data_IF_825108693049
#
_entry.id   IF_825108693049
#
_cell.length_a   1.000
_cell.length_b   1.000
_cell.length_c   1.000
_cell.angle_alpha   90.00
_cell.angle_beta   90.00
_cell.angle_gamma   90.00
#
_symmetry.space_group_name_H-M   'P 1'
#
loop_
_entity.id
_entity.type
_entity.pdbx_description
1 polymer ?
#
# COMPACT_ATOMS: atom_id res chain seq x y z
N UNK A 1 -29.01 -25.51 -16.29
CA UNK A 1 -27.52 -25.06 -17.66
C UNK A 1 -26.25 -24.87 -16.87
N UNK A 2 -25.00 -25.40 -17.33
CA UNK A 2 -24.06 -24.95 -16.71
C UNK A 2 -23.51 -23.58 -17.19
N UNK A 3 -22.99 -22.70 -15.87
CA UNK A 3 -22.29 -21.38 -16.60
C UNK A 3 -20.91 -21.32 -16.15
N UNK A 4 -20.54 -21.21 -17.80
CA UNK A 4 -18.88 -21.44 -17.95
C UNK A 4 -17.77 -20.22 -17.77
N UNK A 5 -18.40 -18.92 -17.86
CA UNK A 5 -17.97 -18.01 -17.52
C UNK A 5 -18.95 -16.92 -17.19
N UNK A 6 -18.89 -16.05 -15.81
CA UNK A 6 -19.49 -15.20 -14.94
C UNK A 6 -18.61 -14.04 -14.51
N UNK A 7 -19.29 -12.97 -14.47
CA UNK A 7 -18.82 -11.52 -13.47
C UNK A 7 -19.36 -10.16 -13.87
N UNK A 8 -18.47 -9.06 -13.59
CA UNK A 8 -19.44 -7.45 -13.30
C UNK A 8 -18.47 -6.86 -14.47
N UNK A 9 -19.11 -5.81 -15.39
CA UNK A 9 -18.18 -5.33 -15.78
C UNK A 9 -18.66 -3.81 -15.69
N UNK A 10 -17.78 -2.95 -15.72
CA UNK A 10 -18.07 -1.34 -15.65
C UNK A 10 -18.62 -0.96 -16.57
N UNK A 11 -19.80 0.08 -16.78
CA UNK A 11 -19.73 0.67 -18.08
C UNK A 11 -18.72 1.88 -17.99
N UNK A 12 -18.25 2.38 -19.39
CA UNK A 12 -17.45 3.42 -18.80
C UNK A 12 -17.98 4.80 -18.89
N UNK A 13 -19.25 4.41 -19.40
CA UNK A 13 -20.31 5.80 -19.68
C UNK A 13 -20.81 6.18 -18.48
N UNK A 14 -21.22 5.60 -17.66
CA UNK A 14 -22.18 5.75 -16.51
C UNK A 14 -22.19 5.60 -15.28
N UNK A 15 -20.56 4.47 -15.56
CA UNK A 15 -19.91 4.22 -14.05
C UNK A 15 -21.21 3.00 -13.60
N UNK A 16 -22.30 2.19 -14.31
CA UNK A 16 -23.05 1.33 -13.60
C UNK A 16 -22.16 -0.09 -13.88
N UNK A 17 -22.33 -0.77 -12.80
CA UNK A 17 -21.81 -1.99 -12.77
C UNK A 17 -22.68 -3.20 -13.24
N UNK A 18 -22.94 -4.10 -14.02
CA UNK A 18 -23.53 -4.80 -14.98
C UNK A 18 -22.92 -6.59 -14.62
N UNK A 19 -23.67 -7.29 -14.03
CA UNK A 19 -23.43 -8.90 -14.02
C UNK A 19 -23.89 -9.70 -15.65
N UNK A 20 -22.50 -10.16 -15.62
CA UNK A 20 -22.77 -10.31 -17.02
C UNK A 20 -22.34 -12.39 -16.77
N UNK A 21 -23.05 -13.16 -17.67
CA UNK A 21 -22.63 -14.66 -17.98
C UNK A 21 -22.59 -15.14 -19.25
N UNK A 22 -21.73 -16.30 -19.69
CA UNK A 22 -22.07 -17.12 -20.52
C UNK A 22 -21.70 -18.33 -20.50
N UNK A 23 -22.46 -18.96 -21.75
CA UNK A 23 -22.18 -20.50 -21.50
C UNK A 23 -21.31 -21.36 -21.98
N UNK A 24 -20.75 -20.45 -22.83
CA UNK A 24 -19.64 -21.11 -23.43
C UNK A 24 -18.08 -20.30 -22.73
N UNK A 25 -16.90 -21.63 -22.61
CA UNK A 25 -15.44 -21.32 -21.94
C UNK A 25 -14.66 -20.72 -22.69
N UNK A 26 -14.93 -20.78 -23.90
CA UNK A 26 -14.06 -20.30 -24.99
C UNK A 26 -14.69 -19.00 -25.85
N UNK A 27 -15.82 -18.00 -25.10
CA UNK A 27 -16.29 -17.01 -25.26
C UNK A 27 -14.97 -15.92 -25.02
N UNK A 28 -14.48 -15.52 -26.25
CA UNK A 28 -13.69 -14.35 -25.53
C UNK A 28 -14.08 -13.02 -26.11
N UNK A 29 -15.37 -12.81 -25.91
CA UNK A 29 -15.97 -11.10 -26.56
C UNK A 29 -17.23 -11.45 -25.87
N UNK A 30 -17.66 -10.20 -24.73
CA UNK A 30 -18.94 -9.90 -24.37
C UNK A 30 -19.58 -9.02 -25.45
N UNK A 31 -20.76 -8.70 -26.22
CA UNK A 31 -21.56 -7.81 -26.08
C UNK A 31 -22.83 -7.86 -25.69
N UNK A 32 -22.90 -6.54 -24.93
CA UNK A 32 -23.78 -6.40 -23.86
C UNK A 32 -24.00 -5.50 -23.85
N UNK A 33 -25.99 -4.55 -23.72
CA UNK A 33 -25.85 -3.32 -23.50
C UNK A 33 -26.40 -2.95 -22.31
N UNK A 34 -25.68 -1.66 -21.68
CA UNK A 34 -26.20 -1.29 -20.47
C UNK A 34 -27.16 -1.32 -20.00
N UNK A 35 -27.89 -1.20 -18.97
CA UNK A 35 -29.26 -0.77 -18.64
C UNK A 35 -29.66 0.22 -18.19
N UNK A 36 -28.54 0.85 -17.86
CA UNK A 36 -28.45 2.06 -16.87
C UNK A 36 -28.67 3.65 -18.44
N UNK A 37 -27.96 3.38 -19.37
CA UNK A 37 -27.06 4.77 -20.59
C UNK A 37 -27.68 3.62 -22.05
N UNK A 38 -28.22 2.68 -22.51
CA UNK A 38 -28.38 1.94 -23.34
C UNK A 38 -26.98 1.95 -24.31
N UNK A 39 -26.18 2.29 -24.11
CA UNK A 39 -24.56 2.18 -24.94
C UNK A 39 -24.57 0.81 -24.90
N UNK A 40 -23.74 0.12 -25.80
CA UNK A 40 -23.53 -1.37 -26.35
C UNK A 40 -22.00 -1.27 -25.75
N UNK A 41 -21.93 -2.26 -24.86
CA UNK A 41 -20.23 -2.21 -24.97
C UNK A 41 -19.86 -3.73 -25.42
N UNK A 42 -19.09 -4.23 -26.02
CA UNK A 42 -18.35 -4.69 -26.84
C UNK A 42 -16.85 -5.25 -26.09
N UNK A 43 -16.78 -6.30 -25.36
CA UNK A 43 -15.32 -6.28 -24.62
C UNK A 43 -14.78 -7.59 -25.27
N UNK A 44 -13.53 -7.49 -25.15
CA UNK A 44 -12.53 -8.82 -25.42
C UNK A 44 -12.24 -9.60 -23.93
N UNK A 45 -12.25 -10.68 -23.52
CA UNK A 45 -11.81 -10.72 -22.13
C UNK A 45 -10.73 -11.29 -22.02
N UNK A 46 -9.97 -12.23 -23.49
CA UNK A 46 -8.75 -12.71 -22.99
C UNK A 46 -8.13 -11.87 -24.72
N UNK A 47 -7.48 -10.58 -23.97
CA UNK A 47 -7.02 -9.66 -24.98
C UNK A 47 -5.21 -9.65 -24.70
N UNK A 48 -4.04 -10.45 -25.73
CA UNK A 48 -2.74 -10.41 -25.16
C UNK A 48 -2.29 -8.93 -25.03
N UNK A 49 -1.23 -8.53 -23.93
CA UNK A 49 -1.06 -6.85 -23.63
C UNK A 49 -0.25 -6.51 -24.44
N UNK A 50 0.63 -7.42 -25.50
CA UNK A 50 1.12 -7.01 -26.38
C UNK A 50 0.51 -6.20 -27.97
N UNK A 51 -0.75 -6.19 -28.46
CA UNK A 51 -1.55 -6.00 -29.43
C UNK A 51 -1.72 -4.52 -29.06
N UNK A 52 -1.14 -3.48 -30.86
CA UNK A 52 -1.44 -2.26 -31.75
C UNK A 52 -3.27 -1.99 -31.70
N UNK A 53 -3.44 -2.05 -30.46
CA UNK A 53 -4.76 -1.13 -30.38
C UNK A 53 -5.30 -0.34 -29.58
N UNK A 54 -6.49 0.28 -29.22
CA UNK A 54 -7.10 1.23 -28.39
C UNK A 54 -7.05 0.65 -26.95
N UNK A 55 -6.62 1.13 -26.18
CA UNK A 55 -6.48 1.07 -24.73
C UNK A 55 -8.18 0.62 -23.99
N UNK A 56 -7.94 -0.35 -23.00
CA UNK A 56 -8.79 -0.91 -22.42
C UNK A 56 -9.67 0.27 -22.04
N UNK A 57 -11.00 0.82 -22.15
CA UNK A 57 -12.07 1.41 -21.34
C UNK A 57 -12.71 1.10 -20.47
N UNK A 58 -12.39 -0.37 -20.65
CA UNK A 58 -13.68 -1.36 -19.62
C UNK A 58 -13.02 -2.40 -19.11
N UNK A 59 -13.46 -1.94 -17.33
CA UNK A 59 -13.03 -2.63 -16.55
C UNK A 59 -13.95 -4.28 -16.05
N UNK A 60 -13.71 -5.34 -15.96
CA UNK A 60 -13.93 -6.49 -16.01
C UNK A 60 -13.62 -7.18 -14.98
N UNK A 61 -14.27 -7.58 -14.01
CA UNK A 61 -13.98 -8.78 -13.22
C UNK A 61 -15.15 -9.99 -13.39
N UNK A 62 -13.56 -11.14 -13.23
CA UNK A 62 -14.42 -12.60 -13.81
C UNK A 62 -14.51 -13.35 -12.15
N UNK A 63 -15.13 -13.74 -12.30
CA UNK A 63 -16.06 -14.62 -10.71
C UNK A 63 -15.56 -16.13 -11.25
N UNK A 64 -15.56 -16.76 -10.08
CA UNK A 64 -15.35 -18.34 -10.47
C UNK A 64 -16.78 -19.09 -10.81
N UNK A 65 -16.91 -20.03 -12.15
CA UNK A 65 -18.06 -20.48 -12.30
C UNK A 65 -19.11 -21.10 -11.14
N UNK A 66 -18.57 -21.63 -9.75
CA UNK A 66 -19.30 -22.22 -8.81
C UNK A 66 -19.52 -21.46 -7.89
N UNK A 67 -19.90 -20.49 -8.46
CA UNK A 67 -20.58 -19.33 -7.08
C UNK A 67 -21.94 -18.85 -7.90
N UNK A 68 -22.48 -18.70 -7.04
CA UNK A 68 -24.19 -18.92 -7.68
C UNK A 68 -24.75 -16.96 -8.08
N UNK A 69 -24.82 -17.05 -9.15
CA UNK A 69 -25.18 -15.68 -10.17
C UNK A 69 -25.97 -14.80 -9.58
N UNK A 70 -27.15 -14.75 -8.71
CA UNK A 70 -27.73 -14.65 -7.53
C UNK A 70 -26.97 -13.46 -6.77
N UNK A 71 -25.67 -13.92 -6.66
CA UNK A 71 -24.46 -13.20 -5.50
C UNK A 71 -23.48 -12.23 -5.91
N UNK A 72 -23.71 -12.31 -7.81
CA UNK A 72 -22.97 -11.53 -9.02
C UNK A 72 -23.88 -10.47 -8.88
N UNK A 73 -25.07 -10.61 -8.59
CA UNK A 73 -26.07 -10.03 -8.86
C UNK A 73 -25.90 -8.83 -7.51
N UNK A 74 -26.26 -9.42 -7.01
CA UNK A 74 -26.13 -8.59 -5.30
C UNK A 74 -24.79 -8.09 -5.56
N UNK A 75 -23.94 -8.40 -5.64
CA UNK A 75 -22.64 -7.58 -5.61
C UNK A 75 -22.34 -6.35 -6.95
N UNK A 76 -23.16 -6.52 -7.84
CA UNK A 76 -23.19 -5.23 -9.27
C UNK A 76 -24.24 -4.47 -8.21
N UNK A 77 -25.26 -4.95 -7.83
CA UNK A 77 -26.32 -3.49 -6.78
C UNK A 77 -25.71 -2.72 -5.57
N UNK A 78 -24.53 -3.61 -5.29
CA UNK A 78 -23.90 -2.92 -3.67
C UNK A 78 -23.04 -1.81 -4.34
N UNK A 79 -22.42 -2.45 -5.49
CA UNK A 79 -21.33 -1.40 -6.35
C UNK A 79 -22.03 -0.36 -6.27
N UNK A 80 -22.74 -0.36 -6.90
CA UNK A 80 -23.97 0.92 -7.50
C UNK A 80 -24.30 1.88 -6.82
N UNK A 81 -24.88 0.87 -5.60
CA UNK A 81 -25.27 2.14 -4.53
C UNK A 81 -24.48 2.22 -3.54
N UNK A 82 -22.60 1.96 -3.07
CA UNK A 82 -22.14 3.17 -2.51
C UNK A 82 -21.13 3.71 -3.44
N UNK A 83 -21.28 3.45 -5.00
CA UNK A 83 -20.92 4.91 -5.62
C UNK A 83 -21.78 6.20 -5.88
N UNK A 84 -23.61 6.07 -5.66
CA UNK A 84 -24.25 6.94 -5.15
C UNK A 84 -24.32 7.48 -3.82
N UNK A 85 -23.59 6.70 -2.72
CA UNK A 85 -24.06 7.11 -1.27
C UNK A 85 -22.39 7.90 -1.13
N UNK A 86 -21.35 7.74 -1.74
CA UNK A 86 -19.91 8.75 -1.59
C UNK A 86 -20.40 9.91 -2.27
N UNK A 87 -21.77 10.31 -2.98
CA UNK A 87 -22.08 11.69 -3.16
C UNK A 87 -23.11 12.00 -2.55
N UNK A 88 -23.70 11.94 -1.57
CA UNK A 88 -25.14 12.04 -0.92
C UNK A 88 -25.11 11.92 0.26
N UNK A 89 -24.75 11.38 1.28
CA UNK A 89 -23.99 11.18 2.86
C UNK A 89 -23.45 11.51 3.29
N UNK A 90 -22.56 12.08 3.97
CA UNK A 90 -21.75 12.83 5.17
C UNK A 90 -23.04 13.35 6.12
N UNK A 91 -24.17 12.46 6.23
CA UNK A 91 -24.80 12.17 7.33
C UNK A 91 -24.22 11.80 8.15
N UNK A 92 -23.03 12.43 9.31
CA UNK A 92 -22.76 11.25 10.70
C UNK A 92 -23.79 10.68 11.84
N UNK A 93 -24.13 9.17 10.96
CA UNK A 93 -24.29 8.48 11.75
C UNK A 93 -23.01 8.60 13.32
N UNK A 94 -22.97 8.30 14.43
CA UNK A 94 -21.81 8.47 15.22
C UNK A 94 -21.21 7.11 15.42
N UNK A 95 -20.61 7.04 14.17
CA UNK A 95 -19.00 6.17 13.98
C UNK A 95 -18.35 6.49 15.00
N UNK A 96 -17.88 5.97 15.74
CA UNK A 96 -16.66 5.94 16.70
C UNK A 96 -15.36 6.70 16.28
N UNK A 97 -15.55 7.79 16.39
CA UNK A 97 -14.52 8.67 15.98
C UNK A 97 -13.33 8.33 16.01
N UNK A 98 -12.35 8.63 15.29
CA UNK A 98 -11.29 8.21 14.83
C UNK A 98 -10.17 8.85 16.34
N UNK A 99 -10.48 9.49 17.12
CA UNK A 99 -10.36 9.86 18.11
C UNK A 99 -9.74 8.61 19.14
N UNK A 100 -10.76 7.84 19.37
CA UNK A 100 -10.46 6.13 19.90
C UNK A 100 -9.80 5.05 19.67
N UNK A 101 -9.26 5.75 18.35
CA UNK A 101 -7.57 4.33 17.68
C UNK A 101 -6.93 4.56 18.02
N UNK A 102 -5.59 4.22 17.80
CA UNK A 102 -4.14 3.97 18.23
C UNK A 102 -3.81 5.22 17.07
N UNK A 103 -2.86 6.12 16.81
CA UNK A 103 -2.46 6.88 16.09
C UNK A 103 -1.19 6.19 15.39
N UNK A 104 -2.01 5.99 13.83
CA UNK A 104 -0.73 5.56 12.68
C UNK A 104 0.00 6.63 12.17
N UNK A 105 1.13 6.80 12.74
CA UNK A 105 1.85 7.37 12.58
C UNK A 105 2.76 7.38 10.79
N UNK A 106 2.85 8.40 10.16
CA UNK A 106 3.58 8.39 8.62
C UNK A 106 2.28 7.92 8.14
N UNK A 107 1.08 8.08 8.47
CA UNK A 107 0.15 7.13 7.69
C UNK A 107 -0.18 8.14 6.19
N UNK A 108 -0.04 9.37 6.31
CA UNK A 108 0.06 9.49 4.51
C UNK A 108 0.90 9.99 4.27
N UNK A 109 2.45 9.27 4.66
CA UNK A 109 3.49 9.74 3.96
C UNK A 109 3.76 9.03 3.15
N UNK A 110 3.90 9.37 1.82
CA UNK A 110 4.63 9.05 0.55
C UNK A 110 6.07 10.17 0.17
N UNK A 111 6.72 8.97 -0.61
CA UNK A 111 7.83 10.10 -1.22
C UNK A 111 7.42 11.33 -2.13
N UNK A 112 7.30 12.08 -2.10
CA UNK A 112 7.15 13.30 -2.49
C UNK A 112 8.42 13.52 -4.47
N UNK A 113 9.52 12.96 -4.04
CA UNK A 113 10.62 12.97 -5.30
C UNK A 113 10.76 11.50 -5.58
N UNK A 114 11.49 11.69 -6.70
CA UNK A 114 12.81 10.55 -7.24
C UNK A 114 13.82 10.89 -6.45
N UNK A 115 14.69 9.55 -6.01
CA UNK A 115 15.90 9.59 -5.78
C UNK A 115 16.83 9.30 -6.93
N UNK A 116 18.28 10.40 -6.72
CA UNK A 116 19.12 9.43 -8.16
C UNK A 116 20.03 8.15 -7.88
N UNK A 117 19.71 7.48 -8.75
CA UNK A 117 20.22 6.32 -8.71
C UNK A 117 21.69 6.17 -9.02
N UNK A 118 22.58 6.11 -8.10
CA UNK A 118 23.85 5.59 -8.63
C UNK A 118 24.32 4.65 -9.25
N UNK A 119 23.35 3.42 -8.83
CA UNK A 119 23.68 2.32 -9.80
C UNK A 119 22.19 2.30 -10.32
N UNK A 120 21.81 1.22 -11.63
CA UNK A 120 20.34 0.51 -12.01
C UNK A 120 19.69 -0.60 -10.99
N UNK A 121 18.76 -0.14 -10.78
CA UNK A 121 18.04 -1.17 -9.96
C UNK A 121 17.57 -2.46 -10.42
N UNK A 122 17.79 -3.46 -10.28
CA UNK A 122 17.22 -5.11 -11.27
C UNK A 122 15.78 -4.63 -10.89
N UNK A 123 14.86 -5.57 -12.07
CA UNK A 123 13.37 -5.66 -11.46
C UNK A 123 13.50 -6.96 -10.42
N UNK A 124 13.82 -7.78 -10.87
CA UNK A 124 14.00 -9.05 -10.18
C UNK A 124 14.63 -9.33 -8.23
N UNK A 125 15.34 -8.19 -8.66
CA UNK A 125 15.73 -7.63 -7.06
C UNK A 125 14.80 -6.79 -6.47
N UNK A 126 14.11 -6.34 -7.02
CA UNK A 126 12.86 -5.30 -6.21
C UNK A 126 11.77 -6.34 -5.81
N UNK A 127 11.34 -7.04 -6.82
CA UNK A 127 10.07 -8.20 -6.96
C UNK A 127 10.61 -8.74 -5.42
N UNK A 128 11.92 -9.90 -5.80
CA UNK A 128 12.49 -10.13 -4.68
C UNK A 128 12.02 -9.79 -3.20
N UNK A 129 12.71 -8.54 -2.94
CA UNK A 129 13.07 -7.59 -1.55
C UNK A 129 11.30 -7.70 -1.00
N UNK A 130 10.49 -7.40 -2.18
CA UNK A 130 9.17 -7.17 -2.02
C UNK A 130 8.39 -8.30 -1.49
N UNK A 131 8.41 -9.19 -1.91
CA UNK A 131 7.85 -10.62 -1.44
C UNK A 131 8.62 -11.18 0.04
N UNK A 132 10.19 -10.75 -0.10
CA UNK A 132 10.52 -11.01 1.28
C UNK A 132 10.01 -10.54 2.36
N UNK A 133 9.81 -9.38 2.08
CA UNK A 133 8.94 -8.41 3.13
C UNK A 133 7.77 -8.35 3.66
N UNK A 134 6.97 -8.76 2.66
CA UNK A 134 5.50 -9.26 2.35
C UNK A 134 5.22 -10.62 3.41
N UNK A 135 6.28 -11.43 3.05
CA UNK A 135 6.31 -13.11 3.96
C UNK A 135 6.50 -12.70 5.18
N UNK A 136 7.55 -11.78 5.73
CA UNK A 136 7.94 -11.69 7.03
C UNK A 136 6.87 -10.75 7.63
N UNK A 137 5.92 -10.81 7.55
CA UNK A 137 4.85 -9.56 8.11
C UNK A 137 3.35 -9.23 7.84
N UNK A 138 3.36 -9.70 6.67
CA UNK A 138 2.09 -9.13 5.84
C UNK A 138 1.41 -11.23 4.90
N UNK A 139 2.33 -12.24 5.35
CA UNK A 139 2.04 -13.26 4.40
C UNK A 139 0.39 -13.25 3.90
N UNK A 140 -0.44 -13.17 4.12
CA UNK A 140 -1.83 -13.39 3.31
C UNK A 140 -1.98 -12.67 2.58
N UNK A 141 -0.75 -11.29 2.13
CA UNK A 141 -1.03 -10.66 0.68
C UNK A 141 0.16 -11.26 -0.27
N UNK A 142 0.72 -12.06 -0.01
CA UNK A 142 1.80 -12.31 -0.49
C UNK A 142 1.14 -12.45 -2.54
N UNK A 143 -0.52 -13.61 -3.03
CA UNK A 143 -0.48 -14.00 -3.67
C UNK A 143 -1.55 -12.44 -4.68
N UNK A 144 -1.80 -11.54 -3.63
CA UNK A 144 -2.61 -10.57 -4.11
C UNK A 144 -1.12 -9.82 -4.54
N UNK A 145 -0.14 -9.32 -3.56
CA UNK A 145 1.17 -8.56 -4.35
C UNK A 145 1.50 -9.22 -5.35
N UNK A 146 1.68 -10.52 -5.69
CA UNK A 146 2.51 -11.27 -6.94
C UNK A 146 1.38 -10.89 -7.97
N UNK A 147 0.21 -11.07 -8.31
CA UNK A 147 -0.83 -11.20 -9.07
C UNK A 147 -0.70 -9.47 -9.72
N UNK A 148 -0.51 -8.60 -8.77
CA UNK A 148 -0.86 -7.36 -9.04
C UNK A 148 0.65 -6.53 -10.01
N UNK A 149 1.43 -7.34 -8.98
CA UNK A 149 3.48 -7.13 -9.89
C UNK A 149 3.36 -8.09 -11.29
N UNK A 150 2.78 -8.86 -11.60
CA UNK A 150 2.70 -9.83 -12.49
C UNK A 150 1.33 -9.07 -13.92
N UNK A 151 0.94 -8.45 -13.49
CA UNK A 151 -0.57 -7.60 -14.26
C UNK A 151 0.21 -5.97 -14.79
N UNK A 152 2.00 -5.96 -14.40
CA UNK A 152 2.60 -4.26 -14.93
C UNK A 152 3.30 -4.90 -16.11
N UNK A 153 3.28 -3.80 -16.98
CA UNK A 153 4.64 -4.17 -17.50
C UNK A 153 5.60 -2.93 -17.40
N UNK A 154 6.79 -4.00 -16.53
CA UNK A 154 7.97 -3.34 -16.05
C UNK A 154 9.25 -3.42 -17.10
N UNK A 155 10.21 -2.13 -16.69
CA UNK A 155 11.44 -2.58 -17.53
C UNK A 155 12.30 -3.39 -16.67
N UNK A 156 13.14 -4.20 -17.23
CA UNK A 156 14.07 -5.01 -16.83
C UNK A 156 15.14 -4.25 -15.77
N UNK A 157 15.01 -3.11 -15.98
CA UNK A 157 16.16 -1.92 -14.56
C UNK A 157 15.10 -0.81 -14.76
N UNK A 158 15.28 -0.59 -13.66
CA UNK A 158 14.60 0.73 -13.20
C UNK A 158 15.69 2.18 -12.74
N UNK A 159 15.43 3.22 -13.22
CA UNK A 159 16.75 4.03 -13.03
C UNK A 159 15.21 4.69 -11.75
N UNK A 160 16.11 6.32 -10.96
CA UNK A 160 15.06 7.06 -10.23
C UNK A 160 13.86 7.21 -10.66
N UNK A 161 13.54 7.77 -11.34
CA UNK A 161 12.50 8.06 -11.80
C UNK A 161 11.37 7.30 -12.18
N UNK A 162 12.24 6.06 -13.13
CA UNK A 162 11.02 4.83 -13.85
C UNK A 162 10.72 4.09 -12.43
N UNK A 163 11.81 4.27 -11.40
CA UNK A 163 11.14 3.59 -10.11
C UNK A 163 9.97 4.38 -9.64
N UNK A 164 10.20 5.77 -9.49
CA UNK A 164 9.48 6.25 -8.48
C UNK A 164 7.70 6.31 -9.44
N UNK A 165 7.72 6.62 -10.55
CA UNK A 165 6.54 6.54 -11.03
C UNK A 165 6.08 5.24 -11.07
N UNK A 166 6.33 3.95 -11.20
CA UNK A 166 6.24 2.46 -11.24
C UNK A 166 6.04 2.55 -9.76
N UNK A 167 6.66 2.56 -8.55
CA UNK A 167 5.98 2.40 -7.05
C UNK A 167 4.92 3.45 -6.69
N UNK A 168 4.67 4.36 -7.59
CA UNK A 168 3.52 4.84 -7.30
C UNK A 168 2.23 4.69 -7.92
N UNK A 169 2.34 3.79 -9.02
CA UNK A 169 1.50 3.08 -9.58
C UNK A 169 1.32 1.64 -8.81
N UNK A 170 2.10 1.35 -8.86
CA UNK A 170 2.14 0.05 -7.96
C UNK A 170 1.32 0.36 -6.52
N UNK A 171 1.61 1.34 -5.68
CA UNK A 171 0.92 1.65 -4.50
C UNK A 171 -0.66 1.53 -5.01
N UNK A 172 -0.99 2.60 -6.02
CA UNK A 172 -2.50 2.85 -6.75
C UNK A 172 -3.13 1.44 -6.47
N UNK A 173 -2.35 0.64 -7.55
CA UNK A 173 -2.94 -0.75 -8.15
C UNK A 173 -3.37 -1.75 -7.00
N UNK A 174 -2.16 -2.30 -5.62
CA UNK A 174 -2.95 -2.33 -5.04
C UNK A 174 -3.40 -2.30 -3.56
N UNK A 175 -3.68 -0.70 -4.21
CA UNK A 175 -4.62 -0.28 -2.82
C UNK A 175 -6.75 -0.22 -3.41
N UNK A 176 -6.07 -0.47 -4.51
CA UNK A 176 -7.50 -0.88 -5.44
C UNK A 176 -8.26 -2.06 -5.10
N UNK A 177 -7.00 -2.95 -5.30
CA UNK A 177 -7.18 -4.81 -5.25
C UNK A 177 -7.68 -4.90 -4.06
N UNK A 178 -7.28 -4.22 -2.55
CA UNK A 178 -7.53 -4.15 -1.25
C UNK A 178 -8.94 -3.76 -1.01
N UNK A 179 -9.47 -2.37 -1.44
CA UNK A 179 -10.68 -2.26 -1.83
C UNK A 179 -11.91 -3.34 -2.14
N UNK A 180 -11.57 -3.85 -3.63
CA UNK A 180 -12.28 -4.49 -4.45
C UNK A 180 -12.14 -6.11 -3.61
N UNK A 181 -11.35 -5.99 -2.81
CA UNK A 181 -11.44 -7.78 -2.17
C UNK A 181 -13.18 -7.57 -1.38
N UNK A 182 -13.41 -6.59 -0.61
CA UNK A 182 -14.67 -6.88 0.04
C UNK A 182 -15.80 -6.77 -0.58
N UNK A 183 -16.22 -6.64 -2.02
CA UNK A 183 -17.00 -6.75 -2.51
C UNK A 183 -17.32 -8.13 -3.37
N UNK A 184 -16.34 -8.85 -2.99
CA UNK A 184 -16.24 -10.24 -3.61
C UNK A 184 -17.22 -11.29 -2.71
N UNK A 185 -17.79 -12.21 -3.60
CA UNK A 185 -19.20 -12.88 -3.26
C UNK A 185 -19.04 -13.77 -2.28
N UNK A 186 -17.54 -14.33 -2.01
CA UNK A 186 -17.27 -15.06 -1.21
C UNK A 186 -16.79 -14.03 0.52
N UNK A 187 -16.43 -13.23 0.44
CA UNK A 187 -16.06 -12.20 1.61
C UNK A 187 -17.17 -11.41 1.88
N UNK A 188 -18.37 -11.03 1.08
CA UNK A 188 -19.55 -10.21 1.76
C UNK A 188 -20.35 -10.89 2.79
N UNK A 189 -20.20 -11.78 3.55
CA UNK A 189 -20.51 -12.52 4.46
C UNK A 189 -20.40 -12.31 5.48
N UNK A 190 -18.88 -11.46 5.57
CA UNK A 190 -18.66 -10.57 6.94
C UNK A 190 -18.95 -9.26 7.13
N UNK A 191 -20.19 -8.81 6.04
CA UNK A 191 -19.94 -7.53 5.51
C UNK A 191 -20.91 -7.13 7.11
N UNK A 192 -20.73 -5.67 7.61
CA UNK A 192 -21.56 -5.00 8.65
C UNK A 192 -21.20 -6.06 9.84
N UNK A 193 -20.46 -6.99 9.92
CA UNK A 193 -20.71 -7.71 11.18
C UNK A 193 -18.98 -7.15 11.87
N UNK A 194 -19.23 -7.32 13.42
CA UNK A 194 -18.45 -6.70 14.17
C UNK A 194 -17.13 -7.54 14.28
N UNK A 195 -15.88 -7.42 14.00
CA UNK A 195 -14.26 -7.96 13.89
C UNK A 195 -14.16 -8.06 15.07
N UNK A 196 -13.82 -6.96 15.68
CA UNK A 196 -13.41 -6.65 17.35
C UNK A 196 -14.50 -5.80 17.95
N UNK A 197 -14.69 -5.44 19.16
CA UNK A 197 -15.36 -4.52 19.72
C UNK A 197 -15.41 -2.94 19.17
N UNK A 198 -16.31 -2.79 18.72
CA UNK A 198 -16.87 -1.44 18.26
C UNK A 198 -16.01 -1.07 17.05
N UNK A 199 -15.94 -2.52 16.23
CA UNK A 199 -15.30 -2.14 14.62
C UNK A 199 -16.09 -3.25 14.26
N UNK A 200 -16.37 -2.39 13.07
CA UNK A 200 -17.38 -3.01 11.90
C UNK A 200 -16.17 -3.53 10.65
N UNK A 201 -16.52 -4.79 9.98
CA UNK A 201 -15.36 -4.78 9.06
C UNK A 201 -14.64 -4.15 8.32
N UNK A 202 -15.51 -3.51 7.53
CA UNK A 202 -15.46 -1.91 6.49
C UNK A 202 -14.05 -1.04 6.98
N UNK A 203 -14.56 -1.04 8.41
CA UNK A 203 -13.49 0.50 9.51
C UNK A 203 -12.54 -0.75 9.74
N UNK A 204 -12.42 -1.92 10.25
CA UNK A 204 -11.40 -3.30 10.48
C UNK A 204 -10.42 -2.55 9.35
N UNK A 205 -11.33 -3.67 8.08
CA UNK A 205 -10.38 -3.53 6.75
C UNK A 205 -9.72 -2.47 6.33
N UNK A 206 -10.34 -1.22 6.05
CA UNK A 206 -9.71 0.34 5.50
C UNK A 206 -8.38 0.80 6.68
N UNK A 207 -8.60 0.72 7.58
CA UNK A 207 -7.35 0.82 8.78
C UNK A 207 -6.52 -0.12 8.65
N UNK A 208 -6.87 -1.57 8.60
CA UNK A 208 -5.28 -2.49 8.06
C UNK A 208 -4.82 -2.15 6.78
N UNK A 209 -5.59 -2.29 6.02
CA UNK A 209 -5.07 -1.49 4.89
C UNK A 209 -4.16 -0.48 4.69
N UNK A 210 -4.65 0.70 5.40
CA UNK A 210 -3.62 1.70 5.45
C UNK A 210 -2.38 1.58 6.38
N UNK A 211 -2.06 0.64 7.08
CA UNK A 211 -1.41 0.16 7.66
C UNK A 211 -0.33 -0.76 6.99
N UNK A 212 -0.90 -1.54 6.22
CA UNK A 212 -0.13 -2.13 4.87
C UNK A 212 0.34 -1.64 3.90
N UNK A 213 -0.79 -0.58 3.38
CA UNK A 213 0.12 0.62 2.13
C UNK A 213 1.18 1.50 2.63
N UNK A 214 1.13 1.90 4.10
CA UNK A 214 2.63 2.53 4.27
C UNK A 214 3.85 1.57 4.19
N UNK A 215 3.65 0.81 5.00
CA UNK A 215 4.68 -0.60 5.29
C UNK A 215 5.22 -0.53 3.49
N UNK A 216 4.11 -1.36 2.77
CA UNK A 216 4.72 -1.23 1.13
C UNK A 216 5.57 0.00 0.71
N UNK A 217 4.99 1.11 1.26
CA UNK A 217 5.73 2.31 0.91
C UNK A 217 6.75 2.39 1.27
N UNK A 218 7.28 2.55 2.27
CA UNK A 218 8.35 2.00 3.41
C UNK A 218 9.49 1.12 2.69
N UNK A 219 9.01 -0.25 2.54
CA UNK A 219 10.08 -1.02 1.76
C UNK A 219 10.41 -0.69 0.13
N UNK A 220 9.36 -0.18 -0.71
CA UNK A 220 10.12 0.11 -1.51
C UNK A 220 10.63 1.61 -1.75
N UNK A 221 10.53 2.73 -0.68
CA UNK A 221 11.48 3.56 -0.57
C UNK A 221 12.71 3.01 0.29
N UNK A 222 13.17 2.01 0.95
CA UNK A 222 14.30 1.63 1.16
C UNK A 222 15.37 1.19 -0.07
N UNK A 223 14.79 0.37 -0.83
CA UNK A 223 14.96 -0.19 -1.91
C UNK A 223 15.56 1.28 -2.65
N UNK A 224 14.85 1.96 -3.49
CA UNK A 224 15.33 2.91 -3.80
C UNK A 224 16.71 3.70 -2.83
N UNK A 225 16.66 3.75 -1.69
CA UNK A 225 17.70 4.49 -0.88
C UNK A 225 18.83 3.61 -0.82
N UNK A 226 19.05 2.00 -0.90
CA UNK A 226 19.73 1.42 -1.33
C UNK A 226 20.40 1.93 -2.49
N UNK A 227 20.02 1.86 -3.24
CA UNK A 227 20.79 2.40 -5.06
C UNK A 227 20.73 3.44 -5.34
N UNK A 228 20.21 4.88 -3.88
CA UNK A 228 20.71 6.26 -4.11
C UNK A 228 21.94 6.22 -4.22
N UNK A 229 22.29 5.58 -2.47
CA UNK A 229 23.89 6.35 -2.35
C UNK A 229 25.03 5.92 -3.00
N UNK A 230 25.88 7.23 -2.64
CA UNK A 230 27.07 7.39 -2.94
C UNK A 230 28.26 7.01 -2.10
N UNK A 231 29.54 7.02 -2.87
CA UNK A 231 30.38 6.92 -2.18
C UNK A 231 30.77 8.06 -0.35
N UNK A 232 30.39 9.32 -1.30
CA UNK A 232 30.61 10.26 -0.22
C UNK A 232 29.43 10.12 1.02
N UNK A 233 28.39 9.91 0.36
CA UNK A 233 26.85 9.06 1.57
C UNK A 233 28.06 8.32 2.73
N UNK A 234 28.78 7.04 1.77
CA UNK A 234 29.31 6.41 3.17
C UNK A 234 29.77 6.47 3.76
N UNK A 235 30.95 7.50 3.17
CA UNK A 235 32.03 7.83 3.87
C UNK A 235 31.86 9.14 4.90
N UNK A 236 30.35 9.93 4.94
CA UNK A 236 29.94 10.59 5.46
C UNK A 236 28.67 9.85 7.08
N UNK A 237 28.36 8.69 6.84
CA UNK A 237 27.66 8.17 7.53
C UNK A 237 28.83 7.06 8.52
N UNK A 238 30.17 6.65 7.73
CA UNK A 238 31.00 6.27 8.54
C UNK A 238 31.99 7.14 9.26
N UNK A 239 32.14 8.58 8.90
CA UNK A 239 32.46 9.89 9.63
C UNK A 239 31.32 9.60 10.99
N UNK A 240 30.28 9.94 10.66
CA UNK A 240 29.29 10.16 12.09
C UNK A 240 29.71 8.98 12.36
N UNK A 241 29.26 7.95 12.85
CA UNK A 241 29.78 6.47 13.13
C UNK A 241 30.58 6.71 14.05
N UNK A 242 32.30 7.59 13.89
CA UNK A 242 32.86 7.15 14.44
C UNK A 242 32.77 8.52 15.34
N UNK A 243 32.79 9.57 14.91
CA UNK A 243 32.80 10.61 15.97
C UNK A 243 31.59 10.24 16.92
N UNK A 244 30.27 9.66 16.69
CA UNK A 244 29.33 9.15 17.67
C UNK A 244 29.95 8.31 18.85
N UNK A 245 30.78 7.85 18.32
CA UNK A 245 31.68 6.40 19.07
C UNK A 245 32.88 6.96 20.04
N UNK A 246 33.21 7.47 19.75
CA UNK A 246 34.47 8.65 20.07
C UNK A 246 33.73 9.30 21.17
N UNK A 247 32.08 10.69 20.31
CA UNK A 247 31.83 10.89 22.07
C UNK A 247 30.95 10.19 22.97
N UNK A 248 30.69 9.15 22.52
CA UNK A 248 29.97 8.71 23.60
C UNK A 248 30.99 7.78 24.32
N UNK A 249 32.70 7.47 23.76
CA UNK A 249 34.08 7.30 24.78
C UNK A 249 33.84 8.34 25.59
N UNK A 250 34.13 9.68 25.14
CA UNK A 250 35.07 10.63 26.20
C UNK A 250 33.98 10.96 27.09
N UNK A 251 32.42 10.95 26.90
CA UNK A 251 31.27 11.04 27.33
C UNK A 251 31.39 9.87 28.60
N UNK A 252 31.82 8.56 28.65
CA UNK A 252 31.36 7.62 29.45
C UNK A 252 33.09 7.49 30.28
N UNK A 253 34.09 8.26 29.39
CA UNK A 253 35.39 8.98 30.96
C UNK A 253 35.21 9.91 31.48
N UNK A 254 34.41 10.65 31.28
CA UNK A 254 34.19 12.07 31.75
C UNK A 254 32.89 11.68 32.94
N UNK A 255 32.16 10.50 32.75
CA UNK A 255 31.41 10.17 33.70
C UNK A 255 32.03 9.27 34.45
N UNK A 256 32.90 8.47 34.45
CA UNK A 256 33.26 7.50 35.19
C UNK A 256 34.58 8.15 35.93
N UNK A 257 35.75 8.29 35.19
CA UNK A 257 36.74 8.75 35.33
C UNK A 257 36.70 10.54 36.16
N UNK A 258 35.90 11.63 35.62
CA UNK A 258 35.64 13.06 36.02
C UNK A 258 36.80 13.51 35.28
N UNK A 259 36.93 14.93 35.33
CA UNK A 259 37.94 15.86 34.62
C UNK A 259 38.25 16.55 36.23
N UNK A 260 39.04 16.90 36.01
CA UNK A 260 40.23 17.23 37.20
C UNK A 260 39.73 19.20 37.41
N UNK A 261 38.99 19.62 37.93
CA UNK A 261 38.99 21.03 38.06
C UNK A 261 40.54 21.83 38.30
N UNK A 262 40.26 23.16 38.21
CA UNK A 262 41.69 24.27 38.29
C UNK A 262 41.16 24.44 40.54
N UNK A 263 40.10 24.47 40.76
CA UNK A 263 39.90 24.35 42.13
C UNK A 263 40.28 22.89 42.91
N UNK A 264 40.38 22.15 42.46
CA UNK A 264 40.81 20.49 43.07
C UNK A 264 39.71 19.84 42.63
N UNK A 265 38.65 20.19 42.41
CA UNK A 265 37.34 19.36 42.12
C UNK A 265 37.33 18.63 40.97
N UNK A 266 36.32 17.63 40.84
CA UNK A 266 35.97 16.73 39.96
C UNK A 266 34.93 17.27 39.00
N UNK A 267 35.16 17.61 37.75
CA UNK A 267 33.98 17.69 37.35
C UNK A 267 33.62 16.38 36.24
N UNK A 268 32.43 15.74 36.50
CA UNK A 268 32.00 14.68 36.26
C UNK A 268 30.82 13.98 36.93
N UNK A 269 30.33 12.84 37.39
CA UNK A 269 29.06 11.91 37.71
C UNK A 269 28.09 11.87 37.22
N UNK A 270 26.76 11.37 37.77
CA UNK A 270 25.55 11.09 37.66
C UNK A 270 24.96 12.10 37.05
N UNK A 271 24.80 13.62 38.16
CA UNK A 271 24.66 14.67 38.10
C UNK A 271 24.37 15.27 36.15
N UNK A 272 25.11 15.26 35.65
CA UNK A 272 25.63 15.71 34.37
C UNK A 272 25.00 15.12 33.62
N UNK A 273 24.24 13.80 33.47
CA UNK A 273 23.75 12.67 32.74
C UNK A 273 22.17 13.12 32.66
N UNK A 274 21.62 13.55 33.91
CA UNK A 274 20.39 14.07 33.76
C UNK A 274 20.32 15.54 33.40
N UNK A 275 21.35 16.03 33.51
CA UNK A 275 20.80 17.39 33.52
C UNK A 275 20.91 17.66 31.41
N UNK A 276 22.02 16.79 30.98
CA UNK A 276 21.66 16.60 29.17
C UNK A 276 20.65 15.67 28.93
N UNK A 277 20.55 14.66 29.50
CA UNK A 277 19.16 14.03 29.11
C UNK A 277 18.18 14.55 29.20
N UNK A 278 17.63 15.63 29.99
CA UNK A 278 16.63 16.36 30.34
C UNK A 278 16.63 17.35 28.85
N UNK A 279 17.49 17.58 28.64
CA UNK A 279 17.62 19.10 27.24
C UNK A 279 18.06 18.30 26.10
N UNK A 280 18.65 16.96 26.05
CA UNK A 280 18.12 16.31 24.91
C UNK A 280 16.85 15.99 24.06
N UNK A 281 16.14 15.43 25.45
CA UNK A 281 14.80 14.74 25.25
C UNK A 281 14.04 15.48 24.91
N UNK A 282 14.53 16.74 25.74
CA UNK A 282 13.10 18.40 25.22
C UNK A 282 13.63 18.53 23.90
N UNK A 283 14.40 18.82 23.28
CA UNK A 283 14.72 19.12 22.03
C UNK A 283 14.45 18.04 21.05
N UNK A 284 14.51 17.05 21.41
CA UNK A 284 14.00 15.56 20.28
C UNK A 284 12.58 15.47 20.68
N UNK A 285 12.02 15.76 22.04
CA UNK A 285 10.63 15.73 21.98
C UNK A 285 9.67 17.08 21.53
N UNK A 286 10.13 18.50 21.24
CA UNK A 286 10.01 19.30 20.90
C UNK A 286 9.40 19.35 19.02
N UNK A 287 9.84 18.08 18.14
CA UNK A 287 9.26 17.67 16.80
C UNK A 287 8.38 16.45 16.72
#
# INVERSE_FOLDING_TARGET
MSIARQGIWLCPECGNHEPWKTRDQNTNQIDRKCSNCDKRARVTLNRSNSGKGRKRNYQIWERDPTIDFGKIIEEAKKRNNKTLGDRVTRTKSEKATQEQLPPIWGLDWAPKNALLFTKKLPEEKVRKELLRFVAERHDGYLELISEVWMSMQLPTQFNGDSYHQFTKQFCQEVSKSLDERIWKPELSIIEGDEVIPMRDTELYLKRRKKRFMRDIRLCLRRLAYASSVDLDTHLQWQRWMTRTGAMDEHLKDLFSNGISTPDGGKFGGKGFRSTWQEGVVGCATSL
#
